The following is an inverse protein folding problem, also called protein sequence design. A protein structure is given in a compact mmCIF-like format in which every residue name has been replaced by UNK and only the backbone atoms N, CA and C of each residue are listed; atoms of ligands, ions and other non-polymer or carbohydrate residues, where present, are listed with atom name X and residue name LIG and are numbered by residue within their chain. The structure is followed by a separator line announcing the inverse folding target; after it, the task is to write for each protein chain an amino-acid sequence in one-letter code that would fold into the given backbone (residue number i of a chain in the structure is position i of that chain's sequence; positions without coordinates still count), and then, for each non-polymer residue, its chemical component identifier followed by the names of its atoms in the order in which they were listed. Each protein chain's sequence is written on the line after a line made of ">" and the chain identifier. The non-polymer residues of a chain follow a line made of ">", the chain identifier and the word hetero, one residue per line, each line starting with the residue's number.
data_IF_228692559775
#
_entry.id   IF_228692559775
#
_cell.length_a   1.000
_cell.length_b   1.000
_cell.length_c   1.000
_cell.angle_alpha   90.00
_cell.angle_beta   90.00
_cell.angle_gamma   90.00
#
_symmetry.space_group_name_H-M   'P 1'
#
loop_
_entity.id
_entity.type
_entity.pdbx_description
1 polymer ?
#
# COMPACT_ATOMS: atom_id res chain seq x y z
N UNK A 1 13.81 11.00 -17.72
CA UNK A 1 12.29 10.61 -18.12
C UNK A 1 11.74 11.43 -16.82
N UNK A 2 11.13 12.18 -16.78
CA UNK A 2 10.10 12.74 -16.08
C UNK A 2 9.21 12.03 -14.38
N UNK A 3 10.07 11.70 -13.43
CA UNK A 3 9.81 10.90 -12.42
C UNK A 3 8.30 11.30 -12.00
N UNK A 4 7.13 10.95 -12.28
CA UNK A 4 5.64 11.09 -12.00
C UNK A 4 5.56 10.16 -10.31
N UNK A 5 5.05 11.28 -9.71
CA UNK A 5 4.96 10.80 -8.44
C UNK A 5 3.78 10.38 -7.66
N UNK A 6 3.29 10.06 -7.52
CA UNK A 6 2.16 9.51 -6.88
C UNK A 6 1.79 9.15 -5.15
N UNK A 7 0.58 9.70 -4.46
CA UNK A 7 0.73 9.40 -2.94
C UNK A 7 0.03 8.08 -3.00
N UNK A 8 0.53 7.04 -2.23
CA UNK A 8 0.29 5.92 -1.28
C UNK A 8 -0.01 5.67 -0.05
N UNK A 9 -1.14 4.54 0.32
CA UNK A 9 -1.20 4.76 2.11
C UNK A 9 0.17 3.38 1.87
N UNK A 10 0.91 3.11 2.45
CA UNK A 10 1.92 2.49 3.21
C UNK A 10 2.08 1.38 4.37
N UNK A 11 1.91 0.57 4.46
CA UNK A 11 2.21 -0.17 5.82
C UNK A 11 3.47 -0.76 5.58
N UNK A 12 3.98 -1.04 6.85
CA UNK A 12 5.76 -1.08 7.11
C UNK A 12 5.66 -1.69 8.53
N UNK A 13 6.07 -2.69 8.76
CA UNK A 13 6.46 -3.59 9.97
C UNK A 13 8.00 -3.01 10.43
N UNK A 14 7.49 -1.33 11.50
CA UNK A 14 8.80 -1.21 11.16
C UNK A 14 9.65 -1.86 12.50
N UNK A 15 9.16 -2.98 13.32
CA UNK A 15 10.05 -4.03 14.37
C UNK A 15 8.71 -4.94 14.59
N UNK A 16 9.50 -6.04 14.84
CA UNK A 16 8.59 -7.23 14.73
C UNK A 16 7.22 -7.34 15.08
N UNK A 17 5.92 -7.65 14.72
CA UNK A 17 5.01 -7.45 15.42
C UNK A 17 4.69 -5.67 15.62
N UNK A 18 5.06 -4.79 14.63
CA UNK A 18 5.33 -3.46 15.31
C UNK A 18 4.62 -2.51 13.50
N UNK A 19 3.67 -2.92 13.40
CA UNK A 19 3.08 -2.28 12.33
C UNK A 19 2.62 -0.44 11.78
N UNK A 20 3.57 0.31 11.20
CA UNK A 20 3.16 1.58 10.76
C UNK A 20 2.58 1.83 9.37
N UNK A 21 1.42 2.53 9.70
CA UNK A 21 0.68 3.09 8.46
C UNK A 21 1.32 4.84 7.87
N UNK A 22 1.65 4.99 7.34
CA UNK A 22 2.26 6.74 6.44
C UNK A 22 1.59 6.21 5.21
N UNK A 23 0.77 7.64 4.78
CA UNK A 23 1.34 8.80 3.72
C UNK A 23 2.59 8.54 2.87
N UNK A 24 3.03 8.19 2.15
CA UNK A 24 4.17 8.25 1.15
C UNK A 24 4.05 8.78 -0.18
N UNK A 25 4.97 9.75 -0.98
CA UNK A 25 4.77 10.00 -2.45
C UNK A 25 5.86 8.30 -2.89
N UNK A 26 5.45 7.60 -3.92
CA UNK A 26 5.91 6.74 -4.88
C UNK A 26 6.15 7.12 -6.23
N UNK A 27 7.05 6.73 -6.62
CA UNK A 27 7.28 6.38 -8.26
C UNK A 27 6.23 6.00 -8.80
N UNK A 28 5.59 5.53 -10.15
CA UNK A 28 5.22 4.75 -11.35
C UNK A 28 6.09 3.34 -11.44
N UNK A 29 7.57 3.63 -11.63
CA UNK A 29 8.47 2.97 -11.47
C UNK A 29 8.42 1.66 -10.46
N UNK A 30 7.44 2.34 -9.17
CA UNK A 30 7.60 1.52 -8.30
C UNK A 30 6.51 0.24 -8.12
N UNK A 31 5.48 0.36 -9.23
CA UNK A 31 4.39 -0.38 -9.33
C UNK A 31 4.82 -1.63 -9.75
N UNK A 32 4.21 -2.77 -9.67
CA UNK A 32 4.34 -4.22 -10.22
C UNK A 32 4.06 -4.27 -11.79
N UNK A 33 4.53 -4.95 -12.12
CA UNK A 33 4.48 -5.20 -13.77
C UNK A 33 3.37 -5.62 -14.38
N UNK A 34 2.50 -4.93 -15.11
CA UNK A 34 1.49 -4.80 -15.67
C UNK A 34 1.05 -4.58 -16.99
N UNK A 35 0.08 -4.82 -17.43
CA UNK A 35 -0.61 -3.93 -18.57
C UNK A 35 -1.28 -2.84 -19.00
N UNK A 36 -1.94 -2.60 -17.76
CA UNK A 36 -2.46 -1.37 -17.62
C UNK A 36 -2.75 -0.49 -16.24
N UNK A 37 -2.63 1.13 -16.41
CA UNK A 37 -2.16 1.95 -15.27
C UNK A 37 -3.69 2.68 -14.77
N UNK A 38 -4.19 1.96 -13.57
CA UNK A 38 -5.02 3.17 -13.26
C UNK A 38 -4.89 4.03 -12.14
N UNK A 39 -5.48 5.38 -12.98
CA UNK A 39 -5.65 6.24 -11.90
C UNK A 39 -6.90 6.05 -10.91
N UNK A 40 -6.24 5.66 -9.59
CA UNK A 40 -7.73 6.02 -8.40
C UNK A 40 -8.26 6.89 -8.50
N UNK A 41 -9.21 7.23 -8.63
CA UNK A 41 -10.24 8.51 -7.94
C UNK A 41 -11.33 8.14 -6.99
N UNK A 42 -11.22 6.57 -6.61
CA UNK A 42 -12.23 6.44 -5.34
C UNK A 42 -11.47 5.06 -4.94
N UNK A 43 -11.85 4.87 -3.76
CA UNK A 43 -11.61 3.47 -3.08
C UNK A 43 -12.65 3.12 -2.05
N UNK A 44 -12.81 1.88 -1.48
CA UNK A 44 -13.83 1.75 0.18
C UNK A 44 -13.06 0.94 0.82
N UNK A 45 -13.33 1.48 2.12
CA UNK A 45 -13.13 0.92 3.24
C UNK A 45 -13.71 -0.32 3.97
N UNK A 46 -13.16 -1.49 3.84
CA UNK A 46 -13.67 -3.14 3.96
C UNK A 46 -12.66 -2.86 5.33
N UNK A 47 -13.31 -4.28 6.32
CA UNK A 47 -12.76 -4.63 7.46
C UNK A 47 -11.67 -5.94 7.22
N UNK A 48 -11.60 -6.22 5.96
CA UNK A 48 -10.49 -6.60 5.96
C UNK A 48 -8.91 -5.58 5.79
N UNK A 49 -9.34 -4.23 5.50
CA UNK A 49 -8.11 -3.48 5.22
C UNK A 49 -7.83 -3.11 6.30
N UNK A 50 -8.89 -2.77 7.69
CA UNK A 50 -8.07 -2.33 9.07
C UNK A 50 -7.68 -3.70 9.15
N UNK A 51 -7.70 -5.04 8.99
CA UNK A 51 -6.83 -6.21 9.43
C UNK A 51 -5.53 -6.21 8.63
N UNK A 52 -5.56 -5.57 7.75
CA UNK A 52 -4.21 -5.48 7.02
C UNK A 52 -3.86 -4.27 7.44
N UNK A 53 -3.51 -3.23 7.71
CA UNK A 53 -2.77 -2.27 8.10
C UNK A 53 -2.98 -2.26 9.43
N UNK A 54 -3.00 -3.19 10.43
CA UNK A 54 -2.17 -3.48 12.04
C UNK A 54 -1.57 -4.72 11.32
N UNK A 55 -1.14 -5.45 10.50
CA UNK A 55 -0.40 -6.55 10.92
C UNK A 55 -0.91 -8.18 10.67
N UNK A 56 -2.20 -8.10 10.41
CA UNK A 56 -2.94 -9.38 10.07
C UNK A 56 -2.24 -10.32 9.00
N UNK A 57 -1.77 -11.36 9.45
CA UNK A 57 -0.95 -12.42 8.55
C UNK A 57 -1.86 -13.32 7.91
N UNK A 58 -2.86 -13.01 8.28
CA UNK A 58 -3.49 -14.31 7.60
C UNK A 58 -4.21 -13.27 6.60
N UNK A 59 -4.56 -12.12 6.38
CA UNK A 59 -4.62 -10.81 5.53
C UNK A 59 -3.17 -10.61 4.37
N UNK A 60 -2.08 -9.63 5.25
CA UNK A 60 -0.86 -9.83 4.60
C UNK A 60 0.24 -10.26 5.01
N UNK A 61 1.06 -10.87 3.95
CA UNK A 61 1.94 -11.46 4.15
C UNK A 61 3.17 -11.48 3.74
N UNK A 62 3.56 -9.78 3.19
CA UNK A 62 4.50 -8.90 2.99
C UNK A 62 4.58 -7.76 2.84
N UNK A 63 5.69 -6.92 3.59
CA UNK A 63 5.74 -5.59 4.21
C UNK A 63 6.96 -5.14 3.34
N UNK A 64 6.77 -3.79 2.58
CA UNK A 64 6.15 -3.16 2.70
C UNK A 64 4.51 -3.75 1.87
N UNK A 65 3.61 -2.93 2.37
CA UNK A 65 2.47 -3.03 1.58
C UNK A 65 1.48 -2.13 1.46
N UNK A 66 1.11 -2.08 0.03
CA UNK A 66 -0.31 -0.54 -0.34
C UNK A 66 -1.50 -1.44 0.36
N UNK A 67 -2.32 -1.54 1.02
CA UNK A 67 -3.98 -1.44 1.16
C UNK A 67 -4.85 -1.06 0.16
N UNK A 68 -6.10 -1.60 0.05
CA UNK A 68 -6.54 -1.48 -0.82
C UNK A 68 -7.64 -0.27 -0.30
N UNK A 69 -7.33 0.64 -0.22
CA UNK A 69 -8.19 1.64 0.53
C UNK A 69 -7.96 3.30 0.11
#
# INVERSE_FOLDING_TARGET
>A
MNETLFRALVVEEAEPKRFVSSIKNRSLDELPAGEVLVRVHYSALNYKDALSSVGNRGVTRSYPHTPGV
#
